data_IF_389895011679
#
_entry.id   IF_389895011679
#
_cell.length_a   1.000
_cell.length_b   1.000
_cell.length_c   1.000
_cell.angle_alpha   90.00
_cell.angle_beta   90.00
_cell.angle_gamma   90.00
#
_symmetry.space_group_name_H-M   'P 1'
#
loop_
_entity.id
_entity.type
_entity.pdbx_description
1 polymer ?
#
# COMPACT_ATOMS: atom_id res chain seq x y z
N UNK A 1 3.38 -2.46 19.63
CA UNK A 1 2.59 -2.59 18.09
C UNK A 1 2.63 -1.80 16.92
N UNK A 2 2.72 -2.50 15.73
CA UNK A 2 2.74 -1.84 14.66
C UNK A 2 1.73 -1.29 13.58
N UNK A 3 1.68 -0.50 12.96
CA UNK A 3 0.92 -0.31 12.03
C UNK A 3 1.13 -0.50 10.95
N UNK A 4 0.44 -1.03 9.81
CA UNK A 4 0.68 -1.62 8.34
C UNK A 4 -0.48 -0.87 7.43
N UNK A 5 -0.27 -0.57 6.38
CA UNK A 5 -0.65 -0.03 5.40
C UNK A 5 -0.52 -1.07 3.91
N UNK A 6 -1.55 -1.86 3.78
CA UNK A 6 -1.21 -2.69 2.71
C UNK A 6 -1.30 -2.22 1.34
N UNK A 7 -0.70 -2.28 0.61
CA UNK A 7 -0.77 -2.51 -0.63
C UNK A 7 -1.61 -3.21 -1.53
N UNK A 8 -2.52 -2.60 -2.71
CA UNK A 8 -3.23 -3.48 -3.75
C UNK A 8 -2.37 -4.92 -4.03
N UNK A 9 -1.04 -5.24 -3.81
CA UNK A 9 -0.60 -6.30 -4.41
C UNK A 9 -0.64 -7.27 -3.49
N UNK A 10 -1.12 -6.94 -1.59
CA UNK A 10 -0.32 -7.47 -0.67
C UNK A 10 -2.20 -8.58 -0.59
N UNK A 11 -2.58 -7.42 -1.39
CA UNK A 11 -4.78 -7.75 -0.08
C UNK A 11 -4.56 -8.73 -1.67
N UNK A 12 -4.25 -8.61 -2.65
CA UNK A 12 -4.40 -9.18 -3.83
C UNK A 12 -3.58 -10.59 -3.62
N UNK A 13 -2.47 -10.78 -2.94
CA UNK A 13 -2.07 -11.87 -2.44
C UNK A 13 -2.58 -12.56 -1.75
N UNK A 14 -3.29 -12.19 -0.71
CA UNK A 14 -4.32 -12.62 0.07
C UNK A 14 -5.43 -13.59 -0.40
N UNK A 15 -5.64 -12.73 -1.45
CA UNK A 15 -7.42 -13.12 -2.32
C UNK A 15 -6.50 -14.56 -2.93
N UNK A 16 -5.25 -14.91 -3.47
CA UNK A 16 -4.53 -15.85 -4.39
C UNK A 16 -4.46 -16.85 -3.61
N UNK A 17 -4.13 -16.46 -2.34
CA UNK A 17 -3.45 -17.38 -1.08
C UNK A 17 -1.83 -18.07 -1.99
N UNK A 18 -1.23 -16.87 -2.15
CA UNK A 18 0.15 -16.89 -2.76
C UNK A 18 1.20 -17.33 -1.87
N UNK A 19 2.57 -17.38 -1.87
CA UNK A 19 3.40 -18.16 -1.14
C UNK A 19 3.66 -16.20 -0.63
N UNK A 20 4.38 -15.61 -1.00
CA UNK A 20 4.52 -14.39 -0.39
C UNK A 20 3.20 -13.96 0.33
N UNK A 21 2.41 -13.85 0.20
CA UNK A 21 1.31 -13.41 1.38
C UNK A 21 1.18 -14.19 2.32
N UNK A 22 1.51 -15.60 2.44
CA UNK A 22 1.90 -16.53 3.95
C UNK A 22 3.09 -16.07 4.37
N UNK A 23 3.84 -15.83 3.54
CA UNK A 23 5.36 -15.22 3.76
C UNK A 23 5.04 -13.80 5.43
N UNK A 24 3.88 -12.95 4.55
CA UNK A 24 3.19 -11.42 5.18
C UNK A 24 3.00 -12.28 6.62
N UNK A 25 2.00 -12.91 6.66
CA UNK A 25 1.47 -13.60 7.90
C UNK A 25 2.69 -14.05 8.61
N UNK A 26 3.40 -15.08 8.27
CA UNK A 26 4.31 -15.84 8.90
C UNK A 26 5.36 -14.76 9.98
N UNK A 27 5.80 -13.78 9.16
CA UNK A 27 6.81 -12.58 9.15
C UNK A 27 6.49 -10.77 10.15
N UNK A 28 4.97 -10.56 9.52
CA UNK A 28 4.67 -9.66 10.35
C UNK A 28 3.20 -9.57 10.98
N UNK A 29 2.43 -10.77 10.43
CA UNK A 29 1.45 -10.86 10.95
C UNK A 29 0.51 -9.61 11.49
N UNK A 30 0.19 -8.80 10.28
CA UNK A 30 -0.47 -7.17 10.48
C UNK A 30 -1.70 -7.36 11.12
N UNK A 31 -2.59 -8.73 10.53
CA UNK A 31 -4.24 -8.31 10.76
C UNK A 31 -4.29 -9.25 12.23
N UNK A 32 -3.25 -9.37 13.03
CA UNK A 32 -3.59 -9.64 14.35
C UNK A 32 -3.30 -9.22 15.70
N UNK A 33 -4.35 -8.72 15.95
CA UNK A 33 -3.63 -8.17 17.35
C UNK A 33 -2.94 -8.26 18.11
N UNK A 34 -2.25 -7.27 18.87
CA UNK A 34 -1.94 -5.90 19.12
C UNK A 34 -1.59 -4.92 17.62
N UNK A 35 -1.72 -5.95 16.41
CA UNK A 35 -0.88 -5.18 15.32
C UNK A 35 -2.41 -4.38 14.63
N UNK A 36 -2.51 -3.46 13.66
CA UNK A 36 -2.90 -2.87 13.17
C UNK A 36 -2.66 -2.87 11.49
N UNK A 37 -3.95 -3.04 10.69
CA UNK A 37 -3.20 -3.04 9.39
C UNK A 37 -4.86 -2.10 8.61
N UNK A 38 -4.96 -1.57 7.46
CA UNK A 38 -5.33 -1.10 6.89
C UNK A 38 -5.46 -0.97 5.51
N UNK A 39 -6.22 -1.12 4.67
CA UNK A 39 -6.30 -0.78 3.23
C UNK A 39 -6.54 0.61 2.94
N UNK A 40 -6.12 1.57 1.67
CA UNK A 40 -7.00 2.52 1.36
C UNK A 40 -8.04 2.03 0.31
N UNK A 41 -8.96 3.07 0.61
CA UNK A 41 -10.00 3.14 -0.12
C UNK A 41 -10.02 3.15 -1.69
N UNK A 42 -8.69 3.45 -1.96
CA UNK A 42 -8.25 3.49 -3.00
C UNK A 42 -7.78 2.15 -3.85
N UNK A 43 -7.32 1.21 -2.73
CA UNK A 43 -6.78 -0.19 -2.96
C UNK A 43 -8.25 -0.90 -3.72
N UNK A 44 -8.89 -0.96 -2.72
CA UNK A 44 -10.28 -1.49 -2.68
C UNK A 44 -10.94 -1.89 -4.24
N UNK A 45 -11.10 -0.24 -4.33
CA UNK A 45 -11.13 -0.14 -6.21
C UNK A 45 -10.74 -0.44 -6.84
N UNK A 46 -9.04 -0.79 -6.77
CA UNK A 46 -8.24 -0.87 -7.83
C UNK A 46 -8.35 -2.85 -7.60
N UNK A 47 -8.60 -3.29 -6.43
CA UNK A 47 -9.16 -4.64 -6.86
C UNK A 47 -10.62 -5.27 -7.96
N UNK A 48 -11.86 -4.09 -7.09
CA UNK A 48 -12.94 -4.24 -7.66
C UNK A 48 -12.58 -3.96 -9.48
N UNK A 49 -12.08 -3.22 -9.66
CA UNK A 49 -11.27 -2.55 -11.48
C UNK A 49 -10.47 -4.30 -11.78
N UNK A 50 -9.81 -4.89 -10.98
CA UNK A 50 -8.84 -6.10 -11.25
C UNK A 50 -10.40 -7.45 -11.72
N UNK A 51 -11.13 -6.98 -10.93
CA UNK A 51 -12.23 -7.84 -11.13
C UNK A 51 -13.21 -7.76 -12.19
N UNK A 52 -13.52 -6.58 -12.45
CA UNK A 52 -14.04 -6.15 -14.05
C UNK A 52 -13.09 -6.76 -14.91
N UNK A 53 -11.71 -6.14 -15.49
CA UNK A 53 -10.90 -6.58 -16.42
C UNK A 53 -10.74 -7.83 -16.30
N UNK A 54 -10.39 -8.90 -15.46
CA UNK A 54 -10.32 -10.48 -15.79
C UNK A 54 -11.32 -11.07 -15.55
N UNK A 55 -12.82 -10.48 -15.31
CA UNK A 55 -14.02 -11.28 -15.85
C UNK A 55 -14.04 -12.40 -14.13
N UNK A 56 -13.56 -12.00 -13.37
CA UNK A 56 -13.58 -13.15 -11.97
C UNK A 56 -15.26 -13.54 -12.02
N UNK A 57 -15.24 -14.75 -11.68
CA UNK A 57 -16.80 -15.13 -11.35
C UNK A 57 -16.89 -15.22 -9.85
N UNK A 58 -18.06 -15.60 -9.63
CA UNK A 58 -19.16 -15.26 -8.43
C UNK A 58 -17.99 -15.77 -7.19
N UNK A 59 -17.42 -16.75 -7.14
CA UNK A 59 -16.71 -17.48 -6.45
C UNK A 59 -15.81 -16.48 -5.53
N UNK A 60 -14.88 -15.99 -6.71
CA UNK A 60 -13.81 -15.27 -6.44
C UNK A 60 -13.90 -13.77 -5.89
N UNK A 61 -15.10 -13.05 -6.57
CA UNK A 61 -15.59 -11.81 -6.01
C UNK A 61 -16.66 -12.13 -4.46
N UNK A 62 -16.84 -13.17 -4.22
CA UNK A 62 -17.59 -13.09 -3.19
C UNK A 62 -16.01 -13.33 -1.94
N UNK A 63 -15.22 -13.88 -2.47
CA UNK A 63 -13.76 -13.93 -1.40
C UNK A 63 -13.15 -12.72 -1.38
N UNK A 64 -13.50 -11.98 -2.21
CA UNK A 64 -12.63 -10.57 -1.96
C UNK A 64 -13.52 -9.77 -1.46
N UNK A 65 -15.16 -9.73 -1.31
CA UNK A 65 -15.92 -8.69 -0.24
C UNK A 65 -15.82 -9.37 0.93
N UNK A 66 -15.52 -10.78 1.31
CA UNK A 66 -15.16 -11.23 2.76
C UNK A 66 -13.99 -10.62 3.19
N UNK A 67 -12.80 -10.33 2.33
CA UNK A 67 -11.54 -10.01 2.69
C UNK A 67 -11.94 -8.45 2.83
N UNK A 68 -11.86 -7.86 1.96
CA UNK A 68 -12.17 -6.43 2.12
C UNK A 68 -12.94 -5.97 3.21
N UNK A 69 -13.93 -6.94 3.83
CA UNK A 69 -14.41 -6.71 5.26
C UNK A 69 -13.59 -7.01 6.43
N UNK A 70 -12.99 -7.87 6.25
CA UNK A 70 -11.93 -7.96 7.51
C UNK A 70 -10.92 -7.21 7.51
N UNK A 71 -10.12 -6.22 6.31
CA UNK A 71 -9.22 -5.62 6.58
C UNK A 71 -9.99 -3.96 6.41
N UNK A 72 -9.83 -3.48 7.83
CA UNK A 72 -10.28 -1.74 7.56
C UNK A 72 -10.08 -1.03 6.78
N UNK A 73 -11.24 0.23 5.94
CA UNK A 73 -10.62 0.78 5.37
C UNK A 73 -10.69 2.00 5.30
N UNK A 74 -9.52 2.38 4.93
CA UNK A 74 -8.89 4.31 5.66
C UNK A 74 -9.25 5.06 4.24
N UNK A 75 -10.50 5.92 4.46
CA UNK A 75 -10.94 6.79 3.14
C UNK A 75 -9.90 8.10 3.02
N UNK A 76 -9.14 8.30 2.12
CA UNK A 76 -8.63 9.48 1.64
C UNK A 76 -9.12 10.66 2.08
N UNK A 77 -10.25 10.77 1.96
CA UNK A 77 -11.33 12.31 2.77
C UNK A 77 -10.14 12.76 3.87
N UNK A 78 -9.06 12.69 4.37
CA UNK A 78 -8.65 13.43 5.53
C UNK A 78 -7.58 14.12 5.34
N UNK A 79 -7.57 15.06 6.04
CA UNK A 79 -7.00 16.77 5.89
C UNK A 79 -5.31 16.39 6.00
N UNK A 80 -5.08 14.75 6.79
CA UNK A 80 -3.26 14.57 6.87
C UNK A 80 -3.49 14.09 5.93
N UNK A 81 -3.82 13.30 4.76
CA UNK A 81 -3.93 12.26 4.01
C UNK A 81 -3.68 13.54 2.83
N UNK A 82 -4.79 14.10 2.50
CA UNK A 82 -4.82 15.32 1.89
C UNK A 82 -3.16 16.24 1.63
N UNK A 83 -2.62 16.45 2.76
CA UNK A 83 -1.64 17.03 2.87
C UNK A 83 -0.31 15.86 2.49
N UNK A 84 -0.05 14.79 3.07
CA UNK A 84 0.99 14.14 2.37
C UNK A 84 0.82 13.75 1.17
N UNK A 85 -0.60 14.02 0.37
CA UNK A 85 -0.31 13.64 -1.20
C UNK A 85 0.40 14.56 -1.57
N UNK A 86 0.18 15.83 -1.34
CA UNK A 86 0.35 17.13 -1.35
C UNK A 86 2.18 17.25 -1.83
N UNK A 87 2.73 16.75 -0.71
CA UNK A 87 3.98 16.46 -0.20
C UNK A 87 4.54 15.65 -1.08
N UNK A 88 4.08 14.33 -1.05
CA UNK A 88 4.58 13.29 -1.86
C UNK A 88 4.74 13.78 -3.57
N UNK A 89 3.89 13.98 -3.97
CA UNK A 89 3.37 15.06 -5.45
C UNK A 89 5.12 15.46 -5.65
N UNK A 90 5.12 16.88 -4.76
CA UNK A 90 6.12 17.76 -5.00
C UNK A 90 7.68 17.45 -4.52
N UNK A 91 7.71 16.04 -3.84
CA UNK A 91 8.80 15.26 -3.31
C UNK A 91 9.49 14.96 -5.19
N UNK A 92 8.33 13.71 -5.51
CA UNK A 92 8.80 13.23 -6.17
C UNK A 92 9.46 13.71 -8.12
N UNK A 93 8.79 15.35 -7.67
CA UNK A 93 9.10 16.32 -8.38
C UNK A 93 10.46 17.32 -8.14
N UNK A 94 10.99 16.47 -7.30
CA UNK A 94 12.34 17.61 -6.65
C UNK A 94 11.84 18.81 -6.24
N UNK A 95 10.60 19.57 -5.84
CA UNK A 95 9.97 20.19 -5.91
C UNK A 95 9.25 20.59 -4.47
N UNK A 96 9.78 19.77 -3.11
CA UNK A 96 9.40 19.64 -1.90
C UNK A 96 10.14 20.97 -1.43
N UNK A 97 9.16 22.01 -0.59
CA UNK A 97 9.76 22.59 0.05
C UNK A 97 11.08 22.77 1.17
N UNK A 98 11.14 21.75 1.78
CA UNK A 98 12.24 21.48 2.71
C UNK A 98 12.81 19.96 2.23
N UNK A 99 12.38 19.07 1.48
CA UNK A 99 13.22 17.96 1.24
C UNK A 99 12.97 17.75 -0.01
N UNK A 100 14.52 17.11 0.01
CA UNK A 100 15.32 17.02 -1.87
C UNK A 100 15.97 15.62 -1.76
N UNK A 101 15.55 14.96 -2.87
CA UNK A 101 16.16 14.06 -3.28
C UNK A 101 17.38 13.90 -3.70
N UNK A 102 18.19 12.87 -2.63
CA UNK A 102 19.43 12.38 -2.53
C UNK A 102 20.13 12.96 -3.82
N UNK A 103 21.24 13.73 -3.82
CA UNK A 103 22.16 13.76 -4.64
C UNK A 103 22.57 12.66 -5.32
N UNK A 104 23.00 12.68 -6.67
CA UNK A 104 23.11 11.19 -7.32
C UNK A 104 21.93 10.53 -7.83
N UNK A 105 20.41 10.85 -7.54
CA UNK A 105 19.39 10.69 -7.69
C UNK A 105 18.47 11.38 -8.79
N UNK A 106 18.15 11.26 -9.37
CA UNK A 106 16.82 11.70 -10.25
C UNK A 106 15.28 11.56 -10.31
N UNK A 107 14.50 12.82 -9.74
CA UNK A 107 13.02 12.21 -9.57
C UNK A 107 12.95 11.13 -9.92
N UNK A 108 11.51 10.57 -9.19
CA UNK A 108 11.40 9.21 -10.07
C UNK A 108 9.64 9.49 -10.00
N UNK A 109 8.20 8.52 -10.77
CA UNK A 109 7.17 8.83 -10.67
C UNK A 109 6.49 7.59 -9.98
N UNK A 110 5.11 7.99 -9.28
CA UNK A 110 4.61 7.26 -8.80
C UNK A 110 3.00 7.65 -9.45
N UNK A 111 2.60 6.58 -9.60
CA UNK A 111 0.80 6.82 -10.34
C UNK A 111 0.26 7.12 -8.96
N UNK A 112 -0.97 8.17 -9.10
CA UNK A 112 -1.86 8.35 -8.31
C UNK A 112 -2.36 8.26 -7.19
N UNK A 113 -2.80 6.59 -7.55
CA UNK A 113 -3.23 5.75 -6.89
C UNK A 113 -2.33 5.18 -5.76
N UNK A 114 -0.69 5.23 -6.24
CA UNK A 114 0.20 4.70 -4.80
C UNK A 114 0.47 5.74 -4.23
N UNK A 115 0.35 7.55 -4.59
CA UNK A 115 0.50 8.14 -3.69
C UNK A 115 -0.55 8.62 -2.84
N UNK A 116 -1.47 7.95 -2.98
CA UNK A 116 -2.57 7.75 -2.37
C UNK A 116 -2.36 6.92 -0.99
N UNK A 117 -1.50 5.88 -1.50
CA UNK A 117 -1.58 4.88 -0.87
C UNK A 117 -0.28 5.21 0.23
N UNK A 118 0.99 6.19 0.00
CA UNK A 118 1.53 6.44 0.57
C UNK A 118 1.33 7.37 1.50
N UNK A 119 0.52 8.60 0.90
CA UNK A 119 0.21 9.40 1.94
C UNK A 119 -0.62 8.65 2.98
N UNK A 120 -1.65 7.60 3.03
CA UNK A 120 -2.07 7.22 3.86
C UNK A 120 -1.41 6.51 5.12
N UNK A 121 -0.19 6.18 4.52
CA UNK A 121 0.48 5.48 5.52
C UNK A 121 1.80 6.33 6.38
N UNK A 122 1.85 7.53 5.23
CA UNK A 122 2.77 8.97 6.02
C UNK A 122 1.54 9.11 6.96
N UNK A 123 0.56 9.75 7.04
CA UNK A 123 -0.31 9.90 7.72
C UNK A 123 -0.45 9.77 8.92
N UNK A 124 -0.96 8.14 8.81
CA UNK A 124 -0.88 7.29 10.09
C UNK A 124 0.51 6.71 10.62
N UNK A 125 1.21 7.45 10.41
CA UNK A 125 3.13 6.52 10.38
C UNK A 125 3.02 5.22 10.65
N UNK A 126 2.52 4.85 9.85
CA UNK A 126 2.64 3.62 9.38
C UNK A 126 3.47 2.82 8.13
N UNK A 127 3.81 1.52 8.40
CA UNK A 127 4.47 0.83 7.37
C UNK A 127 4.07 0.32 6.39
N UNK A 128 4.36 0.76 5.25
CA UNK A 128 3.59 0.17 3.78
C UNK A 128 4.18 -1.28 3.69
N UNK A 129 3.59 -2.25 3.24
CA UNK A 129 3.86 -3.70 2.81
C UNK A 129 3.19 -3.60 1.77
N UNK A 130 4.34 -3.35 0.63
CA UNK A 130 4.03 -3.66 -0.88
C UNK A 130 5.11 -5.20 -1.63
N UNK A 131 4.16 -5.07 -2.94
CA UNK A 131 5.26 -5.92 -3.67
C UNK A 131 5.91 -4.99 -4.65
N UNK A 132 5.71 -3.77 -4.98
CA UNK A 132 6.00 -2.57 -5.29
C UNK A 132 7.42 -2.18 -5.74
N UNK A 133 8.11 -2.16 -5.94
CA UNK A 133 9.40 -1.62 -5.51
C UNK A 133 9.22 0.05 -5.95
N UNK A 134 8.35 0.65 -6.34
CA UNK A 134 8.35 2.08 -6.98
C UNK A 134 8.02 2.49 -5.98
N UNK A 135 7.92 2.26 -4.26
CA UNK A 135 7.66 2.68 -3.30
C UNK A 135 8.95 2.82 -2.69
N UNK A 136 9.87 2.50 -2.86
CA UNK A 136 11.61 2.26 -2.12
C UNK A 136 11.95 3.63 -1.88
N UNK A 137 11.36 4.27 -3.19
CA UNK A 137 12.39 5.87 -2.97
C UNK A 137 11.49 6.87 -1.79
N UNK A 138 10.43 6.15 -1.61
CA UNK A 138 9.81 7.00 -0.11
C UNK A 138 10.49 6.53 1.60
N UNK A 139 10.88 5.30 1.05
CA UNK A 139 11.70 4.41 2.33
C UNK A 139 12.28 5.66 3.64
N UNK A 140 11.70 5.73 4.57
CA UNK A 140 12.72 6.20 5.49
C UNK A 140 12.75 8.33 5.30
N UNK A 141 11.28 8.45 4.43
CA UNK A 141 11.76 9.80 4.14
C UNK A 141 9.87 9.86 4.63
N UNK A 142 8.93 9.48 3.66
CA UNK A 142 7.61 9.97 4.07
C UNK A 142 7.10 8.51 5.43
N UNK A 143 7.55 7.44 5.22
CA UNK A 143 7.54 6.52 5.98
C UNK A 143 8.10 5.14 5.54
N UNK A 144 8.02 3.84 6.37
CA UNK A 144 8.79 2.65 6.22
C UNK A 144 8.13 2.19 5.70
N UNK A 145 9.03 1.84 4.48
CA UNK A 145 8.69 0.82 3.12
C UNK A 145 9.23 -0.52 3.11
N UNK A 146 8.25 -1.41 3.53
CA UNK A 146 8.61 -3.15 3.33
C UNK A 146 8.55 -3.31 2.23
N UNK A 147 9.27 -3.71 1.42
CA UNK A 147 9.08 -4.29 -0.10
C UNK A 147 8.88 -5.72 0.12
N UNK A 148 8.52 -6.70 -0.17
CA UNK A 148 8.04 -7.93 -0.76
C UNK A 148 7.81 -8.80 -1.81
N UNK A 149 9.09 -9.23 -2.20
CA UNK A 149 9.25 -10.16 -3.58
C UNK A 149 8.28 -10.73 -3.49
N UNK A 150 7.25 -10.67 -4.49
CA UNK A 150 6.19 -12.05 -4.81
C UNK A 150 6.93 -12.99 -5.52
N UNK A 151 8.19 -12.83 -5.96
CA UNK A 151 8.81 -14.21 -6.77
C UNK A 151 9.72 -15.01 -5.49
N UNK A 152 9.94 -14.21 -4.67
CA UNK A 152 11.01 -14.74 -3.57
C UNK A 152 10.79 -15.35 -2.97
N UNK A 153 8.97 -15.89 -2.47
CA UNK A 153 8.80 -16.77 -1.75
C UNK A 153 8.29 -18.20 -2.70
N UNK A 154 8.68 -19.12 -2.41
CA UNK A 154 8.39 -20.33 -2.81
C UNK A 154 7.45 -21.56 -2.03
#
# INVERSE_FOLDING_TARGET
VSRYVLDTGIVLGFLRGAPYARHVIDTYDPLSPPNLAVQSVVSVAELESLGFKNKWGQQKLDKLDELVRKIPIQDINHPAILRKFSEIDAYQENKHPSLSIPSGKSGFKLGDNDIWIAATASAMQAVILTTDKDFLPLNNVFATVIYIDPNGCK
#
